data_IF_545474889353
#
_entry.id   IF_545474889353
#
_cell.length_a   1.000
_cell.length_b   1.000
_cell.length_c   1.000
_cell.angle_alpha   90.00
_cell.angle_beta   90.00
_cell.angle_gamma   90.00
#
_symmetry.space_group_name_H-M   'P 1'
#
loop_
_entity.id
_entity.type
_entity.pdbx_description
1 polymer ?
#
# COMPACT_ATOMS: atom_id res chain seq x y z
N UNK A 1 -10.14 -10.05 -13.09
CA UNK A 1 -11.09 -10.37 -12.17
C UNK A 1 -11.00 -10.44 -10.13
N UNK A 2 -9.96 -10.87 -10.16
CA UNK A 2 -9.57 -10.59 -8.60
C UNK A 2 -9.49 -9.41 -8.07
N UNK A 3 -8.55 -8.56 -8.77
CA UNK A 3 -8.29 -7.33 -8.11
C UNK A 3 -9.25 -6.48 -7.45
N UNK A 4 -10.47 -6.15 -8.41
CA UNK A 4 -12.08 -5.68 -7.80
C UNK A 4 -12.30 -6.66 -7.09
N UNK A 5 -12.90 -7.87 -6.71
CA UNK A 5 -13.06 -8.03 -5.25
C UNK A 5 -12.43 -7.99 -4.27
N UNK A 6 -10.94 -8.16 -4.66
CA UNK A 6 -9.97 -7.32 -3.46
C UNK A 6 -10.37 -5.95 -2.93
N UNK A 7 -10.60 -5.21 -4.02
CA UNK A 7 -10.34 -3.36 -4.03
C UNK A 7 -12.12 -3.67 -3.25
N UNK A 8 -13.11 -3.89 -3.78
CA UNK A 8 -14.58 -4.00 -3.16
C UNK A 8 -14.41 -4.46 -1.84
N UNK A 9 -14.03 -5.68 -1.59
CA UNK A 9 -13.79 -6.13 -0.06
C UNK A 9 -13.37 -5.22 0.56
N UNK A 10 -12.17 -4.51 0.49
CA UNK A 10 -11.41 -3.81 0.81
C UNK A 10 -12.26 -2.66 1.16
N UNK A 11 -12.99 -1.86 0.37
CA UNK A 11 -13.49 -0.85 0.60
C UNK A 11 -15.08 -0.73 1.48
N UNK A 12 -15.62 -2.29 1.61
CA UNK A 12 -16.10 -2.42 2.58
C UNK A 12 -16.27 -2.46 4.05
N UNK A 13 -14.61 -3.09 4.13
CA UNK A 13 -13.68 -2.92 5.60
C UNK A 13 -13.68 -1.34 6.27
N UNK A 14 -13.16 -0.60 5.29
CA UNK A 14 -12.11 0.43 5.40
C UNK A 14 -13.02 1.87 5.10
N UNK A 15 -14.14 1.46 4.34
CA UNK A 15 -14.74 2.77 3.22
C UNK A 15 -14.15 3.64 2.66
N UNK A 16 -14.06 4.95 2.63
CA UNK A 16 -13.40 5.80 2.05
C UNK A 16 -11.89 5.98 2.64
N UNK A 17 -11.26 5.21 3.77
CA UNK A 17 -10.49 5.75 4.74
C UNK A 17 -9.25 4.69 4.02
N UNK A 18 -8.84 4.75 2.55
CA UNK A 18 -7.98 3.64 1.74
C UNK A 18 -7.19 4.58 0.88
N UNK A 19 -6.20 4.07 0.94
CA UNK A 19 -5.53 4.92 -0.31
C UNK A 19 -4.66 3.57 -1.16
N UNK A 20 -4.80 3.58 -2.38
CA UNK A 20 -3.71 2.61 -2.81
C UNK A 20 -2.25 3.18 -3.81
N UNK A 21 -1.62 2.25 -3.48
CA UNK A 21 -0.28 2.68 -4.61
C UNK A 21 -0.07 1.57 -5.35
N UNK A 22 0.39 1.74 -6.72
CA UNK A 22 0.09 0.61 -7.76
C UNK A 22 1.28 0.51 -8.88
N UNK A 23 2.16 -0.20 -8.42
CA UNK A 23 3.53 -0.44 -9.80
C UNK A 23 3.08 0.00 -10.69
N UNK A 24 3.59 -0.01 -11.96
CA UNK A 24 3.54 -0.47 -13.45
C UNK A 24 3.31 -1.73 -13.61
N UNK A 25 2.00 -2.15 -14.13
CA UNK A 25 1.46 -3.61 -14.04
C UNK A 25 0.50 -3.36 -15.30
N UNK A 26 -0.26 -5.21 -15.71
CA UNK A 26 -1.54 -4.87 -16.63
C UNK A 26 -2.06 -4.79 -15.50
N UNK A 27 -2.44 -4.56 -14.02
CA UNK A 27 -3.10 -3.93 -13.37
C UNK A 27 -3.38 -2.32 -13.44
N UNK A 28 -2.30 -1.71 -13.69
CA UNK A 28 -2.18 -0.60 -13.75
C UNK A 28 -2.82 0.00 -14.77
N UNK A 29 -2.11 -0.93 -15.60
CA UNK A 29 -2.81 -0.52 -17.28
C UNK A 29 -4.30 -0.46 -17.12
N UNK A 30 -4.83 -1.41 -17.42
CA UNK A 30 -5.92 -1.79 -16.91
C UNK A 30 -6.85 -0.87 -16.48
N UNK A 31 -6.49 -0.38 -15.10
CA UNK A 31 -7.28 0.69 -14.33
C UNK A 31 -7.25 2.23 -14.21
N UNK A 32 -6.23 2.66 -14.89
CA UNK A 32 -5.67 3.74 -15.43
C UNK A 32 -5.31 4.49 -16.43
N UNK A 33 -5.45 3.87 -17.75
CA UNK A 33 -5.62 3.75 -18.79
C UNK A 33 -5.58 5.78 -19.30
N UNK A 34 -4.53 6.44 -19.56
CA UNK A 34 -4.82 7.81 -20.72
C UNK A 34 -5.27 9.06 -19.51
N UNK A 35 -5.24 9.09 -18.15
CA UNK A 35 -5.71 10.03 -17.21
C UNK A 35 -7.44 9.93 -16.31
N UNK A 36 -7.58 8.56 -17.32
CA UNK A 36 -9.21 7.73 -16.68
C UNK A 36 -8.42 6.57 -15.65
N UNK A 37 -9.12 7.11 -14.37
CA UNK A 37 -9.06 6.15 -13.16
C UNK A 37 -10.47 5.87 -12.85
N UNK A 38 -10.29 4.01 -12.84
CA UNK A 38 -11.13 2.75 -12.35
C UNK A 38 -11.33 3.68 -10.69
N UNK A 39 -10.52 4.27 -10.06
CA UNK A 39 -10.08 4.40 -8.44
C UNK A 39 -11.01 5.24 -7.96
N UNK A 40 -11.76 5.11 -6.70
CA UNK A 40 -12.97 6.12 -6.37
C UNK A 40 -12.47 6.86 -4.73
N UNK A 41 -11.29 6.30 -4.75
CA UNK A 41 -10.27 6.57 -3.66
C UNK A 41 -8.91 6.97 -4.15
N UNK A 42 -8.30 7.96 -3.05
CA UNK A 42 -7.04 8.12 -3.76
C UNK A 42 -6.05 7.01 -3.98
N UNK A 43 -5.55 7.03 -4.84
CA UNK A 43 -5.07 6.37 -6.04
C UNK A 43 -3.30 6.63 -6.48
N UNK A 44 -2.34 6.10 -6.59
CA UNK A 44 -0.94 6.90 -6.45
C UNK A 44 -0.43 5.81 -7.88
N UNK A 45 0.03 5.69 -9.04
CA UNK A 45 0.69 5.75 -9.65
C UNK A 45 2.46 5.52 -9.12
N UNK A 46 2.96 4.46 -9.07
CA UNK A 46 4.20 4.14 -8.98
C UNK A 46 5.60 3.50 -9.62
N UNK A 47 6.86 3.72 -10.26
CA UNK A 47 8.03 3.09 -10.77
C UNK A 47 7.55 1.55 -10.53
N UNK A 48 7.76 0.52 -11.65
CA UNK A 48 7.79 -0.92 -11.58
C UNK A 48 8.33 -1.49 -10.19
N UNK A 49 9.17 -1.04 -10.03
CA UNK A 49 10.01 -1.60 -8.83
C UNK A 49 9.89 -1.26 -7.58
N UNK A 50 9.39 -0.05 -7.07
CA UNK A 50 9.37 0.91 -6.00
C UNK A 50 8.09 1.62 -5.28
N UNK A 51 7.13 1.14 -5.30
CA UNK A 51 5.44 1.41 -4.44
C UNK A 51 5.46 0.95 -3.76
N UNK A 52 6.07 -0.20 -3.09
CA UNK A 52 5.85 -0.91 -2.11
C UNK A 52 6.92 0.42 -0.86
N UNK A 53 7.46 1.04 -1.01
CA UNK A 53 8.52 1.96 -0.13
C UNK A 53 7.48 3.32 -0.54
N UNK A 54 6.78 3.64 -1.14
CA UNK A 54 5.78 4.54 -1.53
C UNK A 54 5.08 4.21 -0.77
N UNK A 55 3.84 3.45 -0.56
CA UNK A 55 3.10 2.46 0.28
C UNK A 55 3.64 2.97 1.70
N UNK A 56 4.85 2.40 2.21
CA UNK A 56 5.61 2.37 3.55
C UNK A 56 5.39 4.50 3.85
N UNK A 57 6.02 5.14 2.96
CA UNK A 57 6.31 6.61 3.27
C UNK A 57 4.83 7.32 3.91
N UNK A 58 3.56 6.89 2.87
CA UNK A 58 2.01 7.27 2.82
C UNK A 58 2.08 7.25 4.10
N UNK A 59 1.95 5.70 4.30
CA UNK A 59 1.97 4.95 5.94
C UNK A 59 2.27 5.63 6.57
N UNK A 60 3.18 5.90 6.86
CA UNK A 60 4.44 6.73 8.02
C UNK A 60 3.98 7.98 8.27
N UNK A 61 3.86 8.36 7.15
CA UNK A 61 3.34 9.98 7.08
C UNK A 61 2.18 10.13 7.86
N UNK A 62 1.15 9.49 7.18
CA UNK A 62 -0.44 9.92 7.97
C UNK A 62 0.12 9.83 9.68
N UNK A 63 0.82 8.46 9.98
CA UNK A 63 0.80 8.31 11.50
C UNK A 63 1.59 9.53 12.16
N UNK A 64 2.60 9.94 11.31
CA UNK A 64 3.51 11.09 12.07
C UNK A 64 2.70 12.53 11.80
N UNK A 65 2.28 12.66 10.93
CA UNK A 65 1.24 13.94 11.37
C UNK A 65 0.10 13.72 12.25
N UNK A 66 -0.60 12.37 12.40
CA UNK A 66 -1.37 12.17 13.52
C UNK A 66 -0.68 12.52 15.14
N UNK A 67 -0.16 11.95 14.95
CA UNK A 67 1.17 12.45 16.16
C UNK A 67 1.34 13.61 16.52
N UNK A 68 1.82 14.31 15.55
CA UNK A 68 2.03 15.68 15.58
C UNK A 68 0.73 16.83 16.13
N UNK A 69 -0.47 16.10 15.84
CA UNK A 69 -1.71 17.07 15.69
C UNK A 69 -2.04 17.59 14.45
N UNK A 70 -1.11 17.35 13.35
CA UNK A 70 -1.02 18.13 12.26
C UNK A 70 -2.24 17.01 11.21
N UNK A 71 -3.13 16.54 11.23
CA UNK A 71 -4.16 15.42 10.99
C UNK A 71 -5.15 14.87 12.19
N UNK A 72 -6.17 15.85 11.90
CA UNK A 72 -7.18 15.27 12.38
C UNK A 72 -8.65 14.02 11.97
N UNK A 73 -8.09 13.15 11.11
CA UNK A 73 -8.99 12.40 10.38
C UNK A 73 -8.08 10.72 11.07
N UNK A 74 -8.66 9.55 10.91
CA UNK A 74 -8.06 8.15 11.08
C UNK A 74 -6.85 8.51 10.38
N UNK A 75 -5.31 7.88 10.78
CA UNK A 75 -4.71 7.24 9.98
C UNK A 75 -5.22 6.16 8.83
N UNK A 76 -5.18 6.34 7.27
CA UNK A 76 -5.64 5.74 6.36
C UNK A 76 -5.19 4.23 6.43
N UNK A 77 -5.92 3.32 5.90
CA UNK A 77 -5.55 2.13 5.30
C UNK A 77 -4.65 2.14 4.02
N UNK A 78 -3.08 1.80 3.78
CA UNK A 78 -2.49 2.37 2.65
C UNK A 78 -2.61 0.41 2.04
N UNK A 79 -2.80 -0.03 0.78
CA UNK A 79 -2.79 -1.02 0.66
C UNK A 79 -1.69 -0.83 -1.30
N UNK A 80 -0.79 -1.81 -0.84
CA UNK A 80 0.35 -1.67 -2.04
C UNK A 80 -0.51 -2.72 -3.13
N UNK A 81 -0.39 -2.28 -4.43
CA UNK A 81 -0.41 -3.34 -5.60
C UNK A 81 0.51 -3.51 -6.41
N UNK A 82 1.43 -4.68 -6.68
CA UNK A 82 2.37 -5.10 -7.62
C UNK A 82 2.21 -6.60 -8.20
N UNK A 83 2.26 -6.40 -9.59
CA UNK A 83 2.47 -7.59 -10.40
C UNK A 83 3.63 -8.52 -9.57
N UNK A 84 3.69 -9.93 -10.32
CA UNK A 84 4.84 -10.87 -9.72
C UNK A 84 6.20 -10.46 -10.09
N UNK A 85 6.18 -9.98 -11.43
CA UNK A 85 7.40 -9.30 -11.66
C UNK A 85 8.43 -8.21 -10.70
N UNK A 86 7.19 -7.09 -10.31
CA UNK A 86 7.00 -5.85 -9.22
C UNK A 86 7.75 -6.48 -7.82
N UNK A 87 6.78 -7.88 -7.64
CA UNK A 87 7.17 -8.21 -6.37
C UNK A 87 8.41 -9.04 -5.74
N UNK A 88 8.31 -10.27 -7.10
CA UNK A 88 9.46 -11.05 -6.82
C UNK A 88 10.94 -10.94 -7.28
N UNK A 89 10.96 -9.67 -8.51
CA UNK A 89 12.07 -9.84 -9.26
C UNK A 89 13.02 -7.90 -9.10
N UNK A 90 12.45 -7.05 -9.74
CA UNK A 90 12.86 -6.06 -10.18
C UNK A 90 12.46 -5.51 -8.59
N UNK A 91 11.55 -5.42 -7.90
CA UNK A 91 11.23 -4.72 -7.19
C UNK A 91 10.92 -5.55 -5.80
N UNK A 92 11.84 -6.40 -5.75
CA UNK A 92 11.76 -7.72 -4.36
C UNK A 92 12.45 -6.55 -2.99
N UNK A 93 14.00 -5.77 -3.47
CA UNK A 93 14.55 -5.12 -2.34
C UNK A 93 13.74 -4.10 -1.27
N UNK A 94 12.80 -3.41 -2.75
CA UNK A 94 11.59 -2.23 -2.03
C UNK A 94 10.56 -3.13 -1.33
N UNK A 95 10.03 -4.19 -1.71
CA UNK A 95 9.01 -5.03 -0.88
C UNK A 95 9.99 -5.36 0.31
N UNK A 96 10.91 -5.72 0.06
CA UNK A 96 11.57 -5.87 1.63
C UNK A 96 12.30 -5.11 2.68
N UNK A 97 12.70 -4.06 2.05
CA UNK A 97 13.34 -2.38 2.74
C UNK A 97 11.52 -1.89 3.43
N UNK A 98 10.59 -1.82 2.33
CA UNK A 98 8.82 -1.17 3.25
C UNK A 98 8.64 -2.04 4.34
N UNK A 99 8.70 -3.53 4.23
CA UNK A 99 8.30 -4.62 4.87
C UNK A 99 9.64 -4.46 6.50
N UNK A 100 10.70 -3.98 6.36
CA UNK A 100 11.45 -4.41 7.60
C UNK A 100 11.35 -2.65 8.52
N UNK A 101 10.94 -1.99 7.48
CA UNK A 101 10.74 -0.28 7.90
C UNK A 101 9.55 -0.16 8.77
N UNK A 102 8.41 -0.24 8.28
CA UNK A 102 6.92 -0.68 8.83
C UNK A 102 6.94 -1.53 10.07
N UNK A 103 7.37 -1.21 11.06
CA UNK A 103 7.25 -1.81 11.96
C UNK A 103 6.49 -3.11 12.12
N UNK A 104 5.31 -3.37 11.01
CA UNK A 104 4.31 -4.79 10.87
C UNK A 104 4.91 -6.34 11.23
N UNK A 105 6.17 -6.17 10.49
CA UNK A 105 6.97 -7.11 10.18
C UNK A 105 7.81 -7.67 11.16
N UNK A 106 8.60 -6.72 12.00
CA UNK A 106 9.03 -6.65 13.02
C UNK A 106 8.61 -6.85 14.45
N UNK A 107 7.34 -5.91 14.53
CA UNK A 107 6.30 -6.48 15.41
C UNK A 107 5.56 -8.00 15.38
N UNK A 108 5.45 -8.10 14.17
CA UNK A 108 5.12 -9.60 13.66
C UNK A 108 5.88 -10.61 14.40
N UNK A 109 7.15 -10.35 13.88
CA UNK A 109 8.47 -10.42 14.79
C UNK A 109 8.76 -11.14 16.02
N UNK A 110 8.55 -9.91 16.61
CA UNK A 110 8.63 -9.83 17.88
C UNK A 110 7.66 -10.07 18.45
N UNK A 111 6.08 -10.16 18.32
CA UNK A 111 5.47 -10.98 19.08
C UNK A 111 5.81 -12.45 18.85
N UNK A 112 6.02 -13.31 17.52
CA UNK A 112 6.22 -14.39 17.19
C UNK A 112 7.25 -14.89 17.99
N UNK A 113 8.56 -13.80 18.46
CA UNK A 113 9.82 -14.27 19.67
C UNK A 113 9.45 -14.16 20.81
N UNK A 114 8.44 -13.60 21.29
CA UNK A 114 7.81 -12.72 22.71
C UNK A 114 6.57 -14.14 23.04
N UNK A 115 6.19 -14.81 21.86
CA UNK A 115 5.16 -15.75 22.30
C UNK A 115 5.73 -17.47 23.12
N UNK A 116 6.93 -17.12 23.71
CA UNK A 116 7.09 -17.98 24.49
C UNK A 116 6.64 -17.72 25.85
#
# INVERSE_FOLDING_TARGET
MALNQIATTATQFVENNIIYVNNTSCSEVSTSKDNVSSWRVPWVHHLFESGATVADAISNTYKIRKTKGLFEGAVPYVIHIGGDGSIYDIGFQFLKAALIRTSTLVEMLEYLKNQK
#
